data_IF_796577902610
#
_entry.id   IF_796577902610
#
_cell.length_a   1.000
_cell.length_b   1.000
_cell.length_c   1.000
_cell.angle_alpha   90.00
_cell.angle_beta   90.00
_cell.angle_gamma   90.00
#
_symmetry.space_group_name_H-M   'P 1'
#
loop_
_entity.id
_entity.type
_entity.pdbx_description
1 polymer ?
#
# COMPACT_ATOMS: atom_id res chain seq x y z
N UNK A 1 -1.49 3.59 21.11
CA UNK A 1 -0.84 4.75 21.09
C UNK A 1 -0.92 5.60 20.24
N UNK A 2 -1.92 6.23 20.41
CA UNK A 2 -1.96 7.65 18.96
C UNK A 2 -0.69 8.34 19.88
N UNK A 3 0.10 8.51 18.49
CA UNK A 3 1.46 9.59 18.31
C UNK A 3 0.66 10.72 18.10
N UNK A 4 0.77 11.83 18.71
CA UNK A 4 0.66 13.57 18.96
C UNK A 4 0.86 13.68 17.29
N UNK A 5 -0.13 14.40 16.53
CA UNK A 5 0.74 14.94 14.81
C UNK A 5 2.03 15.46 15.04
N UNK A 6 1.91 16.50 16.13
CA UNK A 6 3.40 17.06 16.52
C UNK A 6 4.79 16.04 16.45
N UNK A 7 4.35 14.79 17.52
CA UNK A 7 5.62 14.25 18.05
C UNK A 7 6.12 13.18 16.16
N UNK A 8 4.84 13.14 15.46
CA UNK A 8 5.14 12.22 14.34
C UNK A 8 6.35 12.71 13.68
N UNK A 9 5.83 14.92 13.43
CA UNK A 9 6.72 15.19 12.09
C UNK A 9 7.80 15.52 13.12
N UNK A 10 8.16 15.60 14.01
CA UNK A 10 9.63 15.77 14.62
C UNK A 10 10.69 14.95 14.91
N UNK A 11 9.69 13.49 14.64
CA UNK A 11 10.24 11.95 14.45
C UNK A 11 10.78 12.30 12.50
N UNK A 12 10.42 12.81 11.71
CA UNK A 12 10.30 12.81 10.21
C UNK A 12 11.44 14.16 10.24
N UNK A 13 11.92 14.93 11.08
CA UNK A 13 13.01 16.11 10.67
C UNK A 13 13.96 15.25 11.00
N UNK A 14 13.90 14.78 12.22
CA UNK A 14 14.98 14.10 12.63
C UNK A 14 15.29 13.11 12.13
N UNK A 15 14.57 12.04 11.17
CA UNK A 15 15.43 11.27 9.97
C UNK A 15 16.13 12.12 8.82
N UNK A 16 15.33 13.43 8.65
CA UNK A 16 15.76 14.17 7.48
C UNK A 16 17.23 14.61 7.60
N UNK A 17 17.26 15.20 8.82
CA UNK A 17 18.86 15.86 9.18
C UNK A 17 19.71 14.81 9.25
N UNK A 18 19.14 13.57 9.68
CA UNK A 18 20.68 12.09 10.16
C UNK A 18 21.10 11.58 8.55
N UNK A 19 19.76 11.57 7.43
CA UNK A 19 20.35 11.58 6.22
C UNK A 19 21.03 12.29 5.17
N UNK A 20 20.75 13.52 5.37
CA UNK A 20 22.01 14.90 4.92
C UNK A 20 23.36 14.40 5.84
N UNK A 21 23.43 14.23 7.57
CA UNK A 21 24.39 13.95 8.13
C UNK A 21 25.71 12.92 7.57
N UNK A 22 24.76 11.93 7.28
CA UNK A 22 25.22 10.62 6.46
C UNK A 22 25.42 10.85 5.12
N UNK A 23 24.69 11.93 4.50
CA UNK A 23 25.41 11.71 3.33
C UNK A 23 26.68 12.88 3.16
N UNK A 24 26.68 13.97 3.69
CA UNK A 24 27.77 14.49 4.39
C UNK A 24 29.13 13.99 4.70
N UNK A 25 29.06 13.45 5.93
CA UNK A 25 30.24 12.71 6.63
C UNK A 25 30.71 11.27 6.21
N UNK A 26 29.62 10.60 5.66
CA UNK A 26 29.75 9.14 4.91
C UNK A 26 29.26 8.87 3.86
N UNK A 27 29.35 9.11 2.95
CA UNK A 27 28.65 9.35 1.55
C UNK A 27 28.50 7.24 0.96
N UNK A 28 29.66 6.52 1.64
CA UNK A 28 29.85 5.32 0.96
C UNK A 28 28.60 4.58 2.33
N UNK A 29 28.48 4.56 3.52
CA UNK A 29 27.36 4.61 4.17
C UNK A 29 25.75 4.82 4.13
N UNK A 30 25.61 6.47 3.57
CA UNK A 30 24.46 6.40 3.23
C UNK A 30 24.22 5.83 1.94
N UNK A 31 25.17 5.47 0.89
CA UNK A 31 24.64 4.92 -0.12
C UNK A 31 24.23 3.23 0.28
N UNK A 32 25.01 2.56 1.38
CA UNK A 32 24.66 1.27 1.53
C UNK A 32 23.05 1.08 2.30
N UNK A 33 22.98 2.05 3.19
CA UNK A 33 21.51 2.30 3.94
C UNK A 33 20.70 2.67 2.77
N UNK A 34 20.33 3.56 1.91
CA UNK A 34 19.58 3.88 1.25
C UNK A 34 19.38 2.64 0.00
N UNK A 35 20.12 1.89 -0.69
CA UNK A 35 20.45 0.32 -1.12
C UNK A 35 19.92 -0.25 -0.42
N UNK A 36 19.86 -0.61 0.70
CA UNK A 36 19.46 -1.43 1.95
C UNK A 36 17.89 -1.16 2.08
N UNK A 37 17.54 -0.06 2.15
CA UNK A 37 16.20 0.50 2.39
C UNK A 37 15.32 0.11 1.41
N UNK A 38 15.97 0.38 -0.19
CA UNK A 38 14.76 -0.12 -1.27
C UNK A 38 15.17 -1.54 -1.69
N UNK A 39 15.86 -2.33 -1.03
CA UNK A 39 15.88 -3.90 -1.18
C UNK A 39 15.25 -4.32 -0.48
N UNK A 40 14.86 -3.72 1.11
CA UNK A 40 13.67 -4.23 1.80
C UNK A 40 12.12 -4.04 1.08
N UNK A 41 12.27 -2.42 0.59
CA UNK A 41 10.72 -1.90 0.67
C UNK A 41 10.73 -2.23 -0.44
N UNK A 42 11.41 -3.34 -1.16
CA UNK A 42 11.13 -3.47 -2.72
C UNK A 42 9.68 -4.17 -2.71
N UNK A 43 9.32 -5.36 -1.82
CA UNK A 43 8.04 -6.60 -1.71
C UNK A 43 7.28 -5.03 -1.04
N UNK A 44 6.77 -3.87 -0.83
CA UNK A 44 6.41 -2.96 -0.05
C UNK A 44 5.92 -1.93 -1.32
N UNK A 45 6.44 -1.86 -2.15
CA UNK A 45 6.88 -0.91 -3.24
C UNK A 45 6.31 -1.60 -4.36
N UNK A 46 6.33 -3.03 -4.82
CA UNK A 46 5.70 -3.86 -5.87
C UNK A 46 4.06 -3.47 -5.92
N UNK A 47 3.70 -3.39 -7.36
CA UNK A 47 2.42 -2.77 -7.94
C UNK A 47 1.45 -4.66 -7.29
N UNK A 48 0.29 -4.32 -6.92
CA UNK A 48 -0.53 -4.98 -6.65
C UNK A 48 -0.48 -6.30 -7.47
N UNK A 49 -0.96 -7.45 -6.93
CA UNK A 49 -0.97 -8.45 -7.49
C UNK A 49 -2.57 -9.04 -8.22
N UNK A 50 -2.92 -8.86 -9.13
CA UNK A 50 -4.21 -9.52 -10.07
C UNK A 50 -4.57 -10.78 -9.75
N UNK A 51 -5.71 -10.67 -9.15
CA UNK A 51 -6.41 -12.10 -8.39
C UNK A 51 -7.75 -12.61 -9.05
N UNK A 52 -8.75 -11.47 -9.84
CA UNK A 52 -10.20 -11.76 -9.88
C UNK A 52 -10.55 -10.29 -10.69
N UNK A 53 -10.91 -10.45 -12.08
CA UNK A 53 -11.71 -9.46 -12.20
C UNK A 53 -13.24 -9.50 -12.61
N UNK A 54 -14.18 -8.81 -11.55
CA UNK A 54 -15.65 -9.15 -11.44
C UNK A 54 -16.10 -7.90 -12.45
N UNK A 55 -17.45 -8.57 -13.30
CA UNK A 55 -18.14 -7.99 -13.88
C UNK A 55 -19.48 -7.66 -13.51
N UNK A 56 -20.20 -6.60 -13.11
CA UNK A 56 -21.30 -6.26 -12.09
C UNK A 56 -21.96 -5.08 -12.86
N UNK A 57 -22.83 -4.57 -12.76
CA UNK A 57 -23.73 -3.27 -13.27
C UNK A 57 -24.01 -2.30 -12.31
N UNK A 58 -23.51 -1.04 -12.02
CA UNK A 58 -24.12 -0.12 -11.44
C UNK A 58 -25.35 0.38 -11.59
N UNK A 59 -26.48 0.20 -11.15
CA UNK A 59 -27.74 0.52 -11.24
C UNK A 59 -28.55 1.97 -11.27
N UNK A 60 -27.83 2.74 -10.24
CA UNK A 60 -27.97 4.26 -9.72
C UNK A 60 -26.63 4.98 -10.00
N UNK A 61 -26.38 6.24 -10.36
CA UNK A 61 -27.47 6.86 -11.06
C UNK A 61 -27.71 6.36 -12.42
N UNK A 62 -26.86 5.82 -12.89
CA UNK A 62 -26.97 5.91 -14.74
C UNK A 62 -26.10 4.16 -14.97
N UNK A 63 -27.16 3.37 -15.51
CA UNK A 63 -26.92 2.26 -15.75
C UNK A 63 -25.76 1.74 -16.02
N UNK A 64 -24.64 1.12 -15.91
CA UNK A 64 -23.25 1.23 -16.45
C UNK A 64 -22.53 0.10 -16.22
N UNK A 65 -21.90 -1.05 -17.01
CA UNK A 65 -21.22 -2.03 -16.49
C UNK A 65 -19.99 -1.59 -15.67
N UNK A 66 -19.81 -2.18 -14.65
CA UNK A 66 -18.40 -1.48 -13.69
C UNK A 66 -17.61 -3.21 -14.01
N UNK A 67 -16.17 -2.62 -13.74
CA UNK A 67 -15.25 -4.08 -13.63
C UNK A 67 -14.96 -3.73 -12.31
N UNK A 68 -14.40 -4.72 -11.50
CA UNK A 68 -13.93 -4.76 -10.33
C UNK A 68 -13.05 -5.73 -9.73
N UNK A 69 -11.53 -5.10 -10.54
CA UNK A 69 -10.75 -6.22 -10.57
C UNK A 69 -10.08 -6.03 -8.50
N UNK A 70 -10.07 -7.22 -8.55
CA UNK A 70 -9.49 -8.06 -6.82
C UNK A 70 -8.19 -8.39 -6.99
N UNK A 71 -7.02 -7.66 -6.39
CA UNK A 71 -5.48 -7.76 -6.10
C UNK A 71 -4.99 -8.54 -4.79
N UNK A 72 -4.51 -8.82 -4.71
CA UNK A 72 -3.28 -8.94 -3.57
C UNK A 72 -2.70 -7.98 -3.83
N UNK A 73 -2.30 -7.19 -2.45
CA UNK A 73 -0.92 -6.50 -1.94
C UNK A 73 -0.37 -6.85 -0.62
N UNK A 74 0.76 -7.03 -0.60
CA UNK A 74 1.14 -7.02 0.58
C UNK A 74 1.50 -6.35 1.73
N UNK A 75 1.33 -4.67 0.76
CA UNK A 75 1.17 -3.53 1.87
C UNK A 75 -0.25 -3.67 2.65
N UNK A 76 -1.09 -4.34 2.44
CA UNK A 76 -2.19 -4.22 3.09
C UNK A 76 -2.53 -5.34 4.23
N UNK A 77 -2.88 -4.92 5.42
CA UNK A 77 -2.22 -5.73 6.26
C UNK A 77 -3.39 -6.88 6.27
N UNK A 78 -3.27 -8.12 7.17
CA UNK A 78 -3.71 -9.04 7.76
C UNK A 78 -5.08 -8.69 8.12
N UNK A 79 -6.60 -9.31 8.04
CA UNK A 79 -7.07 -9.58 8.80
C UNK A 79 -6.85 -9.90 10.45
N UNK A 80 -7.49 -9.20 11.50
CA UNK A 80 -6.75 -9.69 12.76
C UNK A 80 -6.77 -10.98 13.39
N UNK A 81 -8.42 -11.54 12.53
CA UNK A 81 -9.03 -12.82 12.66
C UNK A 81 -10.05 -13.34 11.54
N UNK A 82 -10.54 -14.49 11.51
CA UNK A 82 -11.24 -15.23 10.75
C UNK A 82 -12.68 -14.03 10.67
N UNK A 83 -13.20 -13.57 11.62
CA UNK A 83 -14.50 -12.83 12.22
C UNK A 83 -13.94 -11.85 11.76
N UNK A 84 -13.05 -11.11 11.75
CA UNK A 84 -12.84 -9.57 11.25
C UNK A 84 -13.16 -9.22 9.84
N UNK A 85 -13.32 -8.00 9.54
CA UNK A 85 -13.56 -7.52 8.30
C UNK A 85 -12.27 -7.84 7.31
N UNK A 86 -12.14 -8.24 6.31
CA UNK A 86 -11.21 -7.98 5.19
C UNK A 86 -10.35 -6.14 5.16
N UNK A 87 -9.42 -5.99 5.67
CA UNK A 87 -8.86 -4.58 4.70
C UNK A 87 -8.96 -4.23 3.40
N UNK A 88 -9.65 -3.15 3.06
CA UNK A 88 -9.82 -3.23 1.46
C UNK A 88 -8.97 -1.45 1.02
N UNK A 89 -7.90 -1.37 0.42
CA UNK A 89 -7.73 0.00 -0.47
C UNK A 89 -8.71 -0.09 -1.52
N UNK A 90 -8.51 1.18 -1.72
CA UNK A 90 -9.71 1.62 -3.10
C UNK A 90 -8.74 2.98 -3.62
N UNK A 91 -8.85 2.58 -4.98
CA UNK A 91 -7.99 3.49 -5.74
C UNK A 91 -9.00 4.52 -6.40
N UNK A 92 -8.96 5.98 -6.45
CA UNK A 92 -9.92 6.64 -7.21
C UNK A 92 -9.63 6.50 -8.38
N UNK A 93 -10.99 6.07 -9.09
CA UNK A 93 -10.98 5.89 -11.02
C UNK A 93 -9.92 6.97 -11.66
N UNK A 94 -9.54 6.97 -12.16
CA UNK A 94 -8.89 7.52 -13.73
C UNK A 94 -9.87 7.29 -14.34
N UNK A 95 -9.98 8.43 -14.99
CA UNK A 95 -11.45 8.60 -16.33
C UNK A 95 -11.50 7.62 -17.39
N UNK A 96 -10.13 7.15 -17.43
CA UNK A 96 -10.40 6.62 -19.14
C UNK A 96 -10.74 5.09 -18.77
N UNK A 97 -10.74 4.21 -17.60
CA UNK A 97 -11.35 2.95 -17.53
C UNK A 97 -12.40 2.95 -16.44
N UNK A 98 -14.07 2.09 -16.26
CA UNK A 98 -14.76 2.07 -15.54
C UNK A 98 -14.01 0.42 -14.75
N UNK A 99 -12.95 0.84 -13.77
CA UNK A 99 -12.33 0.12 -13.50
C UNK A 99 -12.15 0.24 -12.26
N UNK A 100 -12.79 0.00 -10.63
CA UNK A 100 -12.23 -0.11 -9.59
C UNK A 100 -11.27 -1.23 -8.81
N UNK A 101 -10.49 -0.71 -8.33
CA UNK A 101 -9.15 -1.39 -7.92
C UNK A 101 -9.50 -1.84 -6.32
N UNK A 102 -10.08 -2.91 -5.66
CA UNK A 102 -10.14 -3.27 -4.81
C UNK A 102 -8.74 -4.42 -4.43
N UNK A 103 -8.29 -4.43 -3.37
CA UNK A 103 -6.97 -4.53 -2.73
C UNK A 103 -7.38 -5.60 -1.41
N UNK A 104 -6.87 -6.82 -1.23
CA UNK A 104 -7.19 -7.84 -0.38
C UNK A 104 -6.10 -8.35 0.08
N UNK A 105 -5.53 -8.50 1.29
CA UNK A 105 -4.71 -9.65 1.63
C UNK A 105 -5.12 -10.61 1.92
N UNK A 106 -5.36 -12.25 0.72
CA UNK A 106 -6.43 -13.55 1.17
C UNK A 106 -5.07 -14.04 2.03
N UNK A 107 -5.79 -14.63 3.57
CA UNK A 107 -5.40 -15.47 4.49
C UNK A 107 -5.67 -16.82 3.21
N UNK A 108 -4.11 -17.74 2.91
CA UNK A 108 -4.37 -19.53 2.02
C UNK A 108 -4.94 -19.71 3.60
N UNK A 109 -6.61 -20.34 3.39
CA UNK A 109 -6.82 -21.28 4.27
C UNK A 109 -5.98 -22.69 3.92
N UNK A 110 -5.03 -23.13 4.69
CA UNK A 110 -4.56 -24.63 4.89
C UNK A 110 -5.70 -25.27 5.33
N UNK A 111 -5.64 -26.82 4.78
CA UNK A 111 -7.21 -27.61 4.57
C UNK A 111 -6.06 -28.26 5.80
#
# INVERSE_FOLDING_TARGET
>A
MESSSKGLLTQVNQLWNLLDDLAESNPESYKKFIQQQLKEGKQLCAAPEPQLCLQTRILKPKEKILFINLCQWKRIPVPQSTTHPIPLSMFTLSSMLPTTLMFSRQQRRTK
#
